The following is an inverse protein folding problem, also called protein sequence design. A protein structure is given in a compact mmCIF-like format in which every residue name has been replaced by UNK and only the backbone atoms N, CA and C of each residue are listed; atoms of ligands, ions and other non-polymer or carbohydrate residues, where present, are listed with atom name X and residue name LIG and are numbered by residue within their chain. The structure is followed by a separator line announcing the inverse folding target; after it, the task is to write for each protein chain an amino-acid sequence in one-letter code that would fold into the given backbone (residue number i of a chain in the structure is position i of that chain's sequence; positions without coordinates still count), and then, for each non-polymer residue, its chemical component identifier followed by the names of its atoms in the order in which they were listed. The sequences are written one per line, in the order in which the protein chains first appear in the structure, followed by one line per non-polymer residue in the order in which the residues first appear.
data_IF_554974694727
#
_entry.id   IF_554974694727
#
_cell.length_a   1.000
_cell.length_b   1.000
_cell.length_c   1.000
_cell.angle_alpha   90.00
_cell.angle_beta   90.00
_cell.angle_gamma   90.00
#
_symmetry.space_group_name_H-M   'P 1'
#
loop_
_entity.id
_entity.type
_entity.pdbx_description
1 polymer ?
#
# COMPACT_ATOMS: atom_id res chain seq x y z
N UNK A 1 11.07 -1.27 -8.69
CA UNK A 1 10.41 -0.38 -7.65
C UNK A 1 10.13 -1.46 -6.83
N UNK A 2 10.79 -1.77 -5.34
CA UNK A 2 10.50 -2.85 -4.39
C UNK A 2 8.87 -2.99 -4.72
N UNK A 3 8.28 -4.73 -4.59
CA UNK A 3 6.88 -4.75 -4.43
C UNK A 3 6.08 -4.36 -3.18
N UNK A 4 5.64 -3.92 -3.73
CA UNK A 4 4.60 -3.07 -2.19
C UNK A 4 3.46 -4.25 -2.47
N UNK A 5 2.79 -4.66 -1.03
CA UNK A 5 1.59 -5.50 -0.79
C UNK A 5 1.02 -5.18 -0.01
N UNK A 6 -0.36 -5.96 -0.09
CA UNK A 6 -1.71 -5.27 0.62
C UNK A 6 -2.41 -6.54 1.34
N UNK A 7 -2.87 -6.73 2.38
CA UNK A 7 -3.33 -7.59 2.73
C UNK A 7 -5.15 -6.43 3.92
N UNK A 8 -5.93 -7.36 3.39
CA UNK A 8 -6.96 -6.22 3.95
C UNK A 8 -7.54 -7.55 4.59
N UNK A 9 -7.77 -7.56 6.14
CA UNK A 9 -8.77 -8.61 6.70
C UNK A 9 -10.13 -7.83 7.50
N UNK A 10 -11.04 -8.66 6.72
CA UNK A 10 -12.40 -8.03 7.13
C UNK A 10 -12.51 -9.07 8.50
N UNK A 11 -13.79 -8.10 9.32
CA UNK A 11 -14.65 -8.73 10.50
C UNK A 11 -13.56 -9.09 11.32
N UNK A 12 -12.38 -8.27 11.77
CA UNK A 12 -11.48 -9.00 12.51
C UNK A 12 -10.91 -7.45 13.58
N UNK A 13 -10.86 -8.09 14.92
CA UNK A 13 -10.41 -7.08 15.75
C UNK A 13 -8.97 -6.33 15.48
N UNK A 14 -8.79 -5.42 15.68
CA UNK A 14 -7.79 -4.50 15.63
C UNK A 14 -7.14 -4.29 17.02
N UNK A 15 -7.29 -5.04 18.03
CA UNK A 15 -6.85 -5.14 19.34
C UNK A 15 -5.37 -5.91 19.36
N UNK A 16 -4.86 -6.51 18.51
CA UNK A 16 -3.80 -7.09 18.04
C UNK A 16 -2.99 -6.62 17.25
N UNK A 17 -3.29 -5.31 16.93
CA UNK A 17 -2.68 -4.28 15.86
C UNK A 17 -1.26 -3.60 16.32
N UNK A 18 -0.26 -3.49 16.86
CA UNK A 18 1.05 -3.00 17.30
C UNK A 18 0.66 -1.52 16.56
N UNK A 19 0.88 -0.41 17.06
CA UNK A 19 1.41 0.94 16.59
C UNK A 19 0.54 0.98 14.63
N UNK A 20 -0.70 1.00 15.13
CA UNK A 20 -1.94 1.15 13.80
C UNK A 20 -2.40 2.48 14.39
N UNK A 21 -2.88 3.10 12.70
CA UNK A 21 -3.25 4.23 12.77
C UNK A 21 -4.92 3.42 12.70
N UNK A 22 -5.32 3.97 14.03
CA UNK A 22 -7.19 3.61 14.05
C UNK A 22 -8.19 4.82 13.57
N UNK A 23 -9.09 4.10 12.84
CA UNK A 23 -10.28 5.17 12.15
C UNK A 23 -11.99 4.72 12.97
N UNK A 24 -12.45 5.05 13.86
CA UNK A 24 -13.45 4.37 14.74
C UNK A 24 -14.51 4.88 14.33
N UNK A 25 -14.54 5.77 13.48
CA UNK A 25 -15.41 6.47 12.59
C UNK A 25 -15.82 5.91 11.08
N UNK A 26 -14.97 5.05 10.95
CA UNK A 26 -14.99 4.44 9.59
C UNK A 26 -16.60 3.50 9.19
N UNK A 27 -17.47 3.70 8.29
CA UNK A 27 -18.22 3.01 7.74
C UNK A 27 -17.54 1.70 6.81
N UNK A 28 -17.34 0.62 7.03
CA UNK A 28 -16.97 -0.78 6.52
C UNK A 28 -17.72 -0.86 5.55
N UNK A 29 -18.72 -0.71 5.05
CA UNK A 29 -19.86 -0.76 4.28
C UNK A 29 -19.82 -1.55 3.36
N UNK A 30 -19.77 -2.49 2.16
CA UNK A 30 -19.30 -2.14 0.89
C UNK A 30 -17.53 -2.69 0.75
N UNK A 31 -16.59 -2.57 1.50
CA UNK A 31 -15.81 -2.88 1.90
C UNK A 31 -15.20 -4.05 0.90
N UNK A 32 -15.78 -5.02 1.05
CA UNK A 32 -15.53 -6.46 0.45
C UNK A 32 -15.65 -6.03 -1.15
N UNK A 33 -16.71 -5.09 -1.47
CA UNK A 33 -16.82 -5.56 -3.38
C UNK A 33 -15.57 -4.34 -4.01
N UNK A 34 -15.41 -3.24 -2.98
CA UNK A 34 -14.73 -2.16 -3.46
C UNK A 34 -13.23 -3.62 -3.58
N UNK A 35 -12.96 -3.91 -2.32
CA UNK A 35 -11.48 -4.71 -2.74
C UNK A 35 -11.07 -6.00 -3.80
N UNK A 36 -12.55 -6.47 -4.17
CA UNK A 36 -12.56 -6.77 -5.00
C UNK A 36 -12.31 -6.09 -6.52
N UNK A 37 -13.25 -5.37 -6.61
CA UNK A 37 -12.97 -4.39 -7.83
C UNK A 37 -11.56 -3.71 -7.65
N UNK A 38 -10.63 -3.75 -6.86
CA UNK A 38 -9.46 -3.79 -7.03
C UNK A 38 -8.56 -4.72 -7.28
N UNK A 39 -9.28 -5.89 -7.55
CA UNK A 39 -8.44 -7.64 -7.69
C UNK A 39 -8.18 -7.80 -6.95
N UNK A 40 -8.53 -7.91 -5.40
CA UNK A 40 -8.29 -8.73 -4.59
C UNK A 40 -8.55 -10.52 -4.80
N UNK A 41 -7.58 -11.09 -4.14
CA UNK A 41 -7.37 -12.63 -3.80
C UNK A 41 -7.95 -12.84 -2.68
N UNK A 42 -9.24 -13.14 -2.74
CA UNK A 42 -10.04 -14.13 -1.65
C UNK A 42 -9.07 -15.34 -1.11
N UNK A 43 -8.76 -15.13 0.39
CA UNK A 43 -8.00 -16.86 0.86
C UNK A 43 -8.63 -16.70 2.27
N UNK A 44 -8.49 -17.96 2.52
CA UNK A 44 -8.57 -18.11 4.13
C UNK A 44 -7.14 -18.17 4.78
N UNK A 45 -6.89 -18.03 5.88
CA UNK A 45 -5.85 -17.41 6.91
C UNK A 45 -4.41 -18.39 6.32
N UNK A 46 -4.88 -19.64 5.97
CA UNK A 46 -3.28 -20.75 5.98
C UNK A 46 -2.93 -20.19 4.47
N UNK A 47 -3.73 -19.48 3.62
CA UNK A 47 -3.59 -19.16 2.07
C UNK A 47 -3.04 -17.78 2.07
N UNK A 48 -2.97 -17.29 2.91
CA UNK A 48 -2.32 -15.53 2.28
C UNK A 48 -0.89 -15.57 2.31
N UNK A 49 0.18 -16.04 2.84
CA UNK A 49 1.59 -16.59 2.93
C UNK A 49 1.66 -16.66 1.40
N UNK A 50 0.64 -18.22 1.12
CA UNK A 50 0.94 -18.57 -0.37
C UNK A 50 0.54 -17.71 -1.58
N UNK A 51 -0.62 -16.65 -1.57
CA UNK A 51 -1.18 -15.30 -1.78
C UNK A 51 -0.24 -14.57 -1.92
N UNK A 52 0.34 -14.10 -1.34
CA UNK A 52 1.59 -13.16 -1.91
C UNK A 52 2.90 -13.57 -2.08
N UNK A 53 3.21 -14.58 -1.95
CA UNK A 53 4.47 -15.28 -3.09
C UNK A 53 4.32 -15.62 -3.92
N UNK A 54 2.75 -15.90 -4.58
CA UNK A 54 2.73 -16.54 -5.85
C UNK A 54 2.59 -15.01 -6.97
N UNK A 55 2.50 -14.00 -6.73
CA UNK A 55 2.62 -12.84 -7.70
C UNK A 55 4.26 -12.22 -7.63
N UNK A 56 4.62 -12.29 -8.76
CA UNK A 56 5.81 -10.76 -8.72
C UNK A 56 5.23 -9.71 -8.90
N UNK A 57 3.89 -9.20 -8.32
CA UNK A 57 3.64 -8.12 -9.07
C UNK A 57 2.69 -7.69 -7.73
N UNK A 58 2.35 -6.10 -7.59
CA UNK A 58 1.71 -6.03 -6.63
C UNK A 58 -0.01 -6.53 -6.19
N UNK A 59 0.00 -6.80 -5.06
CA UNK A 59 -0.82 -7.69 -4.62
C UNK A 59 -1.81 -7.42 -3.48
N UNK A 60 -3.33 -7.50 -3.47
CA UNK A 60 -4.29 -7.47 -2.58
C UNK A 60 -4.87 -8.71 -1.84
N UNK A 61 -4.70 -9.05 -0.60
CA UNK A 61 -4.78 -10.70 -0.31
C UNK A 61 -6.32 -9.66 0.51
N UNK A 62 -7.33 -10.65 0.01
CA UNK A 62 -8.59 -10.15 1.46
C UNK A 62 -8.73 -11.72 2.03
N UNK A 63 -8.71 -11.41 3.20
CA UNK A 63 -9.24 -12.53 4.32
C UNK A 63 -10.32 -12.09 5.33
N UNK A 64 -10.70 -12.90 6.24
CA UNK A 64 -12.21 -12.93 7.39
C UNK A 64 -11.83 -13.53 8.43
N UNK A 65 -11.73 -12.69 9.79
CA UNK A 65 -11.28 -12.99 11.31
C UNK A 65 -10.18 -12.87 11.48
N UNK A 66 -10.06 -13.24 12.90
CA UNK A 66 -9.35 -12.63 13.81
C UNK A 66 -8.14 -13.49 13.51
N UNK A 67 -8.13 -15.13 13.28
CA UNK A 67 -7.13 -15.92 12.96
C UNK A 67 -6.63 -15.26 11.66
N UNK A 68 -7.13 -14.90 10.60
CA UNK A 68 -7.01 -14.24 9.17
C UNK A 68 -5.65 -13.13 9.93
N UNK A 69 -6.32 -12.26 10.86
CA UNK A 69 -5.76 -10.94 11.13
C UNK A 69 -4.15 -11.70 11.87
N UNK A 70 -4.27 -12.71 12.44
CA UNK A 70 -2.77 -13.17 12.99
C UNK A 70 -2.20 -13.82 12.32
N UNK A 71 -2.32 -14.44 11.28
CA UNK A 71 -1.40 -14.96 10.03
C UNK A 71 -1.02 -14.06 9.15
N UNK A 72 -1.90 -12.39 8.86
CA UNK A 72 -1.20 -11.68 8.01
C UNK A 72 -0.20 -10.82 8.77
N UNK A 73 -0.59 -10.43 10.34
CA UNK A 73 0.81 -10.21 10.69
C UNK A 73 1.63 -10.99 10.69
N UNK A 74 1.73 -12.03 11.18
CA UNK A 74 2.80 -13.07 10.66
C UNK A 74 3.57 -13.12 9.05
N UNK A 75 2.51 -13.38 8.13
CA UNK A 75 3.18 -13.15 6.54
C UNK A 75 3.85 -11.50 6.34
N UNK A 76 3.52 -11.09 6.75
CA UNK A 76 3.56 -9.03 7.06
C UNK A 76 5.13 -8.93 6.75
N UNK A 77 6.06 -8.47 5.73
CA UNK A 77 7.13 -7.86 6.04
C UNK A 77 6.86 -6.13 5.75
N UNK A 78 8.17 -5.60 5.88
CA UNK A 78 8.27 -4.14 5.65
C UNK A 78 7.85 -3.32 4.69
N UNK A 79 7.20 -4.28 3.51
CA UNK A 79 6.34 -3.61 2.29
C UNK A 79 5.05 -3.81 2.02
N UNK A 80 4.45 -4.81 3.12
CA UNK A 80 2.97 -5.02 3.34
C UNK A 80 2.26 -4.21 4.10
N UNK A 81 1.57 -3.66 3.71
CA UNK A 81 0.59 -3.08 4.25
C UNK A 81 -0.48 -4.21 4.61
N UNK A 82 -1.29 -3.58 6.24
CA UNK A 82 -2.12 -4.20 6.86
C UNK A 82 -3.48 -3.45 7.32
N UNK A 83 -4.35 -3.66 6.59
CA UNK A 83 -5.83 -3.70 6.74
C UNK A 83 -6.71 -3.96 7.55
N UNK A 84 -7.58 -3.68 8.88
CA UNK A 84 -8.03 -4.27 9.74
C UNK A 84 -9.73 -3.45 9.54
N UNK A 85 -10.41 -4.13 9.46
CA UNK A 85 -11.95 -3.59 9.25
C UNK A 85 -13.13 -4.43 9.86
N UNK A 86 -13.62 -3.80 10.62
CA UNK A 86 -15.06 -4.25 11.42
C UNK A 86 -16.01 -3.72 11.53
N UNK A 87 -17.10 -3.97 11.89
CA UNK A 87 -18.17 -2.80 12.55
C UNK A 87 -17.81 -1.49 13.38
N UNK A 88 -16.72 -1.58 13.99
CA UNK A 88 -16.74 -1.08 14.97
C UNK A 88 -16.10 0.32 14.18
N UNK A 89 -15.35 -0.11 13.23
CA UNK A 89 -14.34 0.64 11.88
C UNK A 89 -13.23 0.26 11.69
N UNK A 90 -11.98 0.79 11.15
CA UNK A 90 -10.94 0.42 10.33
C UNK A 90 -9.66 0.73 11.45
N UNK A 91 -8.53 0.03 11.03
CA UNK A 91 -7.12 -0.39 11.15
C UNK A 91 -6.22 -0.19 10.09
N UNK A 92 -5.34 0.61 9.80
CA UNK A 92 -4.10 0.36 9.63
C UNK A 92 -2.86 0.31 9.70
N UNK A 93 -2.20 -0.25 9.46
CA UNK A 93 -0.70 -1.01 10.05
C UNK A 93 0.40 -1.50 8.86
N UNK A 94 2.02 -0.75 9.55
CA UNK A 94 2.70 -1.19 7.88
C UNK A 94 3.09 -0.33 7.20
N UNK A 95 2.94 -0.38 5.76
CA UNK A 95 4.05 -0.21 5.06
C UNK A 95 3.20 1.34 4.78
N UNK A 96 4.36 2.74 4.58
CA UNK A 96 3.56 4.13 4.71
C UNK A 96 2.69 4.57 6.01
N UNK A 97 2.22 3.89 7.04
CA UNK A 97 1.09 4.07 8.13
C UNK A 97 2.49 5.11 9.37
N UNK A 98 1.67 5.81 9.13
CA UNK A 98 2.14 6.58 10.56
C UNK A 98 1.20 6.16 11.71
N UNK A 99 1.77 5.08 12.60
CA UNK A 99 1.70 4.30 13.44
C UNK A 99 1.52 4.69 14.99
N UNK A 100 2.33 6.07 14.68
CA UNK A 100 2.11 7.10 16.31
C UNK A 100 0.73 8.10 16.90
N UNK A 101 0.12 7.84 15.32
CA UNK A 101 -1.01 8.78 15.24
C UNK A 101 -2.30 8.38 16.32
N UNK A 102 -2.16 7.09 16.76
CA UNK A 102 -3.41 6.34 17.40
C UNK A 102 -4.49 6.61 16.86
N UNK A 103 -5.56 7.34 16.93
CA UNK A 103 -7.19 7.56 16.83
C UNK A 103 -7.36 8.77 15.89
N UNK A 104 -7.84 8.62 14.58
CA UNK A 104 -7.91 9.68 13.54
C UNK A 104 -9.56 9.85 13.55
N UNK A 105 -10.37 10.92 13.86
CA UNK A 105 -11.88 10.87 14.16
C UNK A 105 -12.35 11.53 13.20
N UNK A 106 -11.70 11.29 11.88
CA UNK A 106 -12.90 11.55 10.47
C UNK A 106 -13.20 10.31 10.16
N UNK A 107 -14.82 11.01 9.97
CA UNK A 107 -15.73 10.09 9.23
C UNK A 107 -15.20 9.64 8.00
N UNK A 108 -14.79 8.77 8.14
CA UNK A 108 -14.04 7.43 6.46
C UNK A 108 -15.31 6.98 6.11
N UNK A 109 -15.17 6.39 4.30
CA UNK A 109 -16.41 5.29 3.84
C UNK A 109 -15.26 4.40 3.16
N UNK A 110 -16.05 3.32 2.93
CA UNK A 110 -15.23 1.71 2.51
C UNK A 110 -14.50 2.41 1.02
N UNK A 111 -15.22 3.60 0.36
CA UNK A 111 -14.11 3.89 -0.83
C UNK A 111 -13.23 4.60 -0.74
N UNK A 112 -12.66 5.36 0.47
CA UNK A 112 -12.07 6.12 1.33
C UNK A 112 -11.14 5.02 1.72
N UNK A 113 -11.36 4.09 2.03
CA UNK A 113 -10.59 2.70 2.83
C UNK A 113 -9.74 2.38 1.27
N UNK A 114 -10.50 1.64 0.32
CA UNK A 114 -10.46 1.09 -0.88
C UNK A 114 -9.16 1.91 -1.36
N UNK A 115 -9.36 3.16 -1.63
CA UNK A 115 -8.49 4.05 -2.74
C UNK A 115 -7.33 4.74 -2.18
N UNK A 116 -7.44 4.38 -0.72
CA UNK A 116 -6.17 4.63 0.27
C UNK A 116 -4.89 3.25 0.24
N UNK A 117 -5.87 2.14 -0.03
CA UNK A 117 -4.99 0.84 -0.34
C UNK A 117 -4.56 0.62 -1.44
N UNK A 118 -5.40 1.52 -2.56
CA UNK A 118 -4.51 0.72 -3.90
C UNK A 118 -3.68 2.21 -3.47
N UNK A 119 -3.74 3.46 -3.64
CA UNK A 119 -2.63 4.32 -3.69
C UNK A 119 -1.60 4.09 -2.99
N UNK A 120 -1.64 2.88 -1.84
CA UNK A 120 -0.45 2.65 -0.82
C UNK A 120 0.21 1.69 -1.84
N UNK A 121 -0.96 0.74 -2.45
CA UNK A 121 0.44 -0.80 -3.06
C UNK A 121 0.49 -0.59 -4.19
N UNK A 122 0.24 0.49 -5.17
CA UNK A 122 0.41 0.96 -6.28
C UNK A 122 -0.89 0.12 -7.45
N UNK A 123 -1.91 -0.28 -6.74
CA UNK A 123 -2.92 -0.63 -7.18
C UNK A 123 -3.83 0.50 -8.08
N UNK A 124 -4.33 -0.29 -9.56
CA UNK A 124 -5.44 0.65 -10.44
C UNK A 124 -6.59 1.03 -9.54
N UNK A 125 -6.85 2.53 -9.77
CA UNK A 125 -8.18 2.93 -9.21
C UNK A 125 -9.07 2.54 -10.51
N UNK A 126 -10.20 2.66 -10.38
CA UNK A 126 -11.30 2.50 -10.97
C UNK A 126 -11.66 4.07 -11.23
N UNK A 127 -11.81 4.37 -12.60
CA UNK A 127 -12.88 5.79 -13.01
C UNK A 127 -13.85 6.05 -11.94
N UNK A 128 -14.53 4.77 -11.71
CA UNK A 128 -15.95 5.36 -10.83
C UNK A 128 -15.51 5.72 -9.25
N UNK A 129 -14.06 5.59 -9.27
CA UNK A 129 -13.90 6.09 -7.49
C UNK A 129 -14.57 7.03 -7.43
N UNK A 130 -15.17 7.15 -6.16
CA UNK A 130 -15.89 8.52 -5.33
C UNK A 130 -14.70 8.63 -4.48
N UNK A 131 -14.36 8.08 -3.69
CA UNK A 131 -13.48 7.82 -2.62
C UNK A 131 -12.18 8.88 -2.60
N UNK A 132 -11.54 9.64 -1.24
CA UNK A 132 -10.42 10.19 -0.82
C UNK A 132 -9.71 9.29 -0.27
N UNK A 133 -8.25 9.48 -0.53
CA UNK A 133 -6.78 9.17 0.21
C UNK A 133 -6.94 9.88 1.42
N UNK A 134 -6.75 9.13 2.27
CA UNK A 134 -6.89 9.17 4.11
C UNK A 134 -5.22 9.51 4.00
N UNK A 135 -4.98 10.60 3.78
CA UNK A 135 -3.66 10.82 4.01
C UNK A 135 -3.47 11.37 5.35
N UNK A 136 -3.87 11.35 6.15
CA UNK A 136 -3.98 11.75 7.84
C UNK A 136 -3.44 10.31 8.47
N UNK A 137 -3.91 8.92 8.24
CA UNK A 137 -3.48 8.03 8.53
C UNK A 137 -1.99 7.60 8.01
N UNK A 138 -1.07 8.32 6.85
CA UNK A 138 0.22 8.40 6.29
C UNK A 138 0.85 8.99 7.23
N UNK A 139 2.30 8.30 6.89
CA UNK A 139 3.52 8.97 7.46
C UNK A 139 4.41 10.02 6.68
N UNK A 140 3.58 10.00 5.28
CA UNK A 140 4.56 10.80 4.44
C UNK A 140 3.40 10.88 3.71
N UNK A 141 2.57 12.18 3.61
CA UNK A 141 1.60 12.66 2.83
C UNK A 141 1.76 12.59 0.96
N UNK A 142 2.86 13.26 1.23
CA UNK A 142 3.58 13.02 -0.22
C UNK A 142 4.83 12.19 -0.65
N UNK A 143 4.19 10.74 -0.29
CA UNK A 143 4.28 9.39 -0.96
C UNK A 143 5.22 9.14 -2.35
N UNK A 144 3.74 9.53 -3.17
CA UNK A 144 3.91 9.82 -4.78
C UNK A 144 4.15 10.42 -4.98
N UNK A 145 4.83 11.59 -4.89
CA UNK A 145 5.54 12.91 -5.28
C UNK A 145 7.26 12.20 -4.86
N UNK A 146 7.16 11.77 -3.84
CA UNK A 146 8.86 11.63 -3.34
C UNK A 146 9.24 10.24 -4.40
N UNK A 147 8.16 9.18 -4.66
CA UNK A 147 8.64 8.45 -5.59
C UNK A 147 8.94 8.68 -7.17
N UNK A 148 7.85 9.76 -7.81
CA UNK A 148 7.87 10.22 -8.67
C UNK A 148 9.51 11.30 -8.86
N UNK A 149 9.97 11.76 -7.81
CA UNK A 149 11.24 12.55 -7.71
C UNK A 149 12.52 11.83 -7.58
N UNK A 150 12.47 10.51 -7.28
CA UNK A 150 13.40 9.70 -7.26
C UNK A 150 13.33 8.85 -8.68
N UNK A 151 12.33 8.72 -9.45
CA UNK A 151 12.58 7.96 -10.69
C UNK A 151 12.42 9.01 -11.38
N UNK A 152 12.40 10.64 -11.16
CA UNK A 152 12.79 11.18 -12.48
C UNK A 152 14.44 11.50 -11.68
N UNK A 153 14.57 11.39 -10.43
CA UNK A 153 16.83 11.54 -10.70
C UNK A 153 17.02 9.89 -11.01
N UNK A 154 16.83 9.37 -10.50
CA UNK A 154 17.22 8.04 -11.61
C UNK A 154 17.12 7.56 -13.14
N UNK A 155 16.32 9.08 -13.74
CA UNK A 155 16.42 8.63 -15.61
C UNK A 155 17.68 9.85 -15.54
N UNK A 156 17.37 11.29 -14.88
CA UNK A 156 18.55 11.68 -15.05
C UNK A 156 19.68 11.45 -14.83
N UNK A 157 20.17 10.54 -14.23
CA UNK A 157 21.26 9.14 -13.64
C UNK A 157 21.54 8.72 -14.92
N UNK A 158 20.60 7.87 -15.26
CA UNK A 158 20.82 6.99 -16.74
C UNK A 158 21.09 7.31 -17.98
N UNK A 159 20.19 8.30 -18.17
CA UNK A 159 21.18 9.38 -19.24
C UNK A 159 21.96 9.90 -19.51
N UNK A 160 22.65 10.61 -18.01
CA UNK A 160 24.04 10.90 -18.05
C UNK A 160 25.47 10.15 -17.98
N UNK A 161 25.08 8.79 -17.69
CA UNK A 161 25.78 7.71 -18.57
C UNK A 161 25.90 7.35 -19.73
N UNK A 162 24.27 7.12 -20.19
CA UNK A 162 23.92 6.85 -21.79
C UNK A 162 25.02 8.10 -22.97
N UNK A 163 24.87 9.29 -22.19
CA UNK A 163 25.09 10.62 -22.88
C UNK A 163 26.99 10.31 -22.91
N UNK A 164 27.59 9.63 -21.66
CA UNK A 164 29.37 9.67 -21.61
C UNK A 164 29.35 8.25 -22.38
N UNK A 165 28.93 7.81 -22.95
CA UNK A 165 29.23 6.33 -23.30
C UNK A 165 28.97 6.68 -24.80
N UNK A 166 28.22 7.05 -25.09
CA UNK A 166 28.20 7.84 -26.37
C UNK A 166 29.07 8.81 -27.45
N UNK A 167 29.91 9.27 -25.93
CA UNK A 167 31.02 10.25 -26.31
C UNK A 167 31.68 9.24 -27.19
N UNK A 168 32.38 9.27 -28.47
CA UNK A 168 33.54 8.82 -29.41
C UNK A 168 34.92 8.42 -28.66
N UNK A 169 35.56 7.77 -28.51
CA UNK A 169 36.99 7.40 -28.07
C UNK A 169 37.96 8.29 -28.34
N UNK A 170 37.89 9.43 -29.12
CA UNK A 170 38.80 10.59 -29.27
C UNK A 170 38.04 11.66 -28.80
N UNK A 171 36.91 11.99 -28.51
CA UNK A 171 36.14 13.07 -27.78
C UNK A 171 36.91 13.40 -25.90
N UNK A 172 37.42 12.29 -25.95
CA UNK A 172 37.66 12.23 -24.42
C UNK A 172 39.13 12.81 -24.76
N UNK A 173 39.95 13.17 -25.38
CA UNK A 173 40.94 13.56 -25.44
C UNK A 173 41.02 15.29 -26.48
N UNK A 174 40.70 15.95 -25.56
CA UNK A 174 40.59 17.63 -25.74
C UNK A 174 42.02 17.76 -25.24
N UNK A 175 43.03 17.59 -25.88
CA UNK A 175 44.78 18.14 -26.20
C UNK A 175 44.37 19.59 -26.05
N UNK A 176 44.44 20.53 -24.68
CA UNK A 176 44.88 21.90 -24.66
C UNK A 176 45.46 21.36 -23.26
#
# INVERSE_FOLDING_TARGET
MAEKKAILVLNASADSLKKAALLPNADCAGLAEAAEALGAVKTDAEGIAAALEASAETVLVMAEGDAALAAAVEAADRRTLIVAANASGAAFQGLAINGKIGNVERAVTAQDIAVTIATIADLPISESCTGAIIYQVMKNPNLKLDEIKKLKEAIARMESVIQRDNREPWDKHDCA
#
